data_IF_792757735421
#
_entry.id   IF_792757735421
#
_cell.length_a   1.000
_cell.length_b   1.000
_cell.length_c   1.000
_cell.angle_alpha   90.00
_cell.angle_beta   90.00
_cell.angle_gamma   90.00
#
_symmetry.space_group_name_H-M   'P 1'
#
loop_
_entity.id
_entity.type
_entity.pdbx_description
1 polymer ?
#
# COMPACT_ATOMS: atom_id res chain seq x y z
N UNK A 1 14.04 -13.74 6.22
CA UNK A 1 14.10 -12.65 5.70
C UNK A 1 12.65 -11.93 5.34
N UNK A 2 12.46 -11.12 6.18
CA UNK A 2 11.05 -10.59 5.84
C UNK A 2 10.91 -9.98 4.64
N UNK A 3 9.73 -10.59 3.76
CA UNK A 3 9.15 -9.68 2.55
C UNK A 3 8.06 -9.11 2.24
N UNK A 4 7.46 -8.43 1.78
CA UNK A 4 6.01 -8.14 1.05
C UNK A 4 5.85 -8.88 -0.40
N UNK A 5 4.68 -9.11 -0.62
CA UNK A 5 3.96 -9.47 -1.98
C UNK A 5 2.77 -8.79 -1.84
N UNK A 6 2.23 -8.61 -3.16
CA UNK A 6 1.63 -7.13 -3.43
C UNK A 6 0.16 -8.69 -4.62
N UNK A 7 -0.46 -8.35 -4.33
CA UNK A 7 -2.30 -9.16 -4.48
C UNK A 7 -2.24 -8.16 -6.06
N UNK A 8 -3.12 -9.08 -6.97
CA UNK A 8 -3.25 -8.22 -8.36
C UNK A 8 -3.64 -7.31 -8.07
N UNK A 9 -4.67 -6.72 -7.38
CA UNK A 9 -5.43 -4.95 -7.45
C UNK A 9 -4.28 -4.51 -6.38
N UNK A 10 -3.52 -4.55 -5.93
CA UNK A 10 -2.55 -3.75 -5.62
C UNK A 10 -1.20 -3.35 -6.04
N UNK A 11 -1.12 -4.24 -7.27
CA UNK A 11 -0.26 -4.22 -8.13
C UNK A 11 -1.26 -2.83 -9.43
N UNK A 12 -2.43 -3.66 -10.07
CA UNK A 12 -3.08 -2.49 -10.68
C UNK A 12 -2.94 -0.87 -9.86
N UNK A 13 -3.49 -1.13 -8.88
CA UNK A 13 -3.54 0.39 -7.78
C UNK A 13 -2.01 1.09 -7.91
N UNK A 14 -1.11 0.31 -8.01
CA UNK A 14 0.32 0.98 -8.21
C UNK A 14 0.29 1.46 -9.53
N UNK A 15 0.36 0.66 -10.49
CA UNK A 15 0.40 1.13 -11.97
C UNK A 15 -0.54 2.35 -11.90
N UNK A 16 -1.72 2.53 -11.90
CA UNK A 16 -3.02 3.59 -12.04
C UNK A 16 -1.99 5.00 -11.36
N UNK A 17 -1.31 4.96 -10.15
CA UNK A 17 -1.14 5.61 -8.75
C UNK A 17 0.19 6.43 -10.15
N UNK A 18 1.19 5.51 -10.56
CA UNK A 18 2.32 6.02 -11.30
C UNK A 18 1.60 6.55 -12.32
N UNK A 19 0.98 5.98 -13.26
CA UNK A 19 0.72 6.57 -14.22
C UNK A 19 -0.32 7.80 -13.89
N UNK A 20 -1.16 7.64 -13.15
CA UNK A 20 -1.65 9.22 -12.38
C UNK A 20 -0.46 10.49 -12.06
N UNK A 21 0.53 9.64 -11.53
CA UNK A 21 1.79 11.02 -11.22
C UNK A 21 2.37 11.49 -12.63
N UNK A 22 2.38 10.48 -13.08
CA UNK A 22 3.04 10.59 -14.70
C UNK A 22 2.32 11.82 -15.59
N UNK A 23 1.12 11.94 -15.48
CA UNK A 23 0.15 12.99 -15.77
C UNK A 23 0.62 14.30 -14.98
N UNK A 24 0.56 14.20 -13.86
CA UNK A 24 -0.17 15.44 -12.82
C UNK A 24 1.75 15.57 -12.77
N UNK A 25 2.63 15.03 -12.42
CA UNK A 25 3.48 15.38 -12.12
C UNK A 25 5.36 15.33 -12.74
N UNK A 26 4.56 14.54 -13.78
CA UNK A 26 6.26 14.02 -14.53
C UNK A 26 6.76 12.72 -14.21
N UNK A 27 7.18 12.27 -15.34
CA UNK A 27 8.10 11.05 -14.80
C UNK A 27 8.63 10.38 -13.53
N UNK A 28 9.51 11.90 -13.38
CA UNK A 28 10.58 11.82 -12.69
C UNK A 28 10.34 11.49 -11.37
N UNK A 29 8.86 12.84 -10.50
CA UNK A 29 8.17 12.60 -9.35
C UNK A 29 7.50 11.17 -9.54
N UNK A 30 6.87 10.93 -10.59
CA UNK A 30 6.10 9.78 -10.40
C UNK A 30 7.36 8.65 -10.24
N UNK A 31 8.33 8.46 -10.28
CA UNK A 31 9.30 7.32 -10.16
C UNK A 31 9.63 7.30 -8.67
N UNK A 32 9.93 8.80 -8.24
CA UNK A 32 10.02 9.03 -6.86
C UNK A 32 9.09 7.97 -5.82
N UNK A 33 7.90 8.83 -5.99
CA UNK A 33 6.93 8.45 -5.28
C UNK A 33 6.51 7.06 -5.33
N UNK A 34 7.07 6.03 -6.48
CA UNK A 34 7.10 4.81 -6.46
C UNK A 34 8.06 4.20 -6.02
N UNK A 35 9.25 4.99 -5.81
CA UNK A 35 10.17 3.63 -4.99
C UNK A 35 10.22 4.03 -3.65
N UNK A 36 9.60 5.15 -3.23
CA UNK A 36 8.95 5.96 -1.64
C UNK A 36 8.04 4.76 -1.28
N UNK A 37 7.14 4.46 -2.09
CA UNK A 37 6.26 3.36 -1.59
C UNK A 37 6.62 1.66 -1.94
N UNK A 38 7.79 1.63 -2.37
CA UNK A 38 8.18 0.31 -2.85
C UNK A 38 8.97 0.01 -0.85
N UNK A 39 9.52 0.79 -0.69
CA UNK A 39 10.53 1.37 0.52
C UNK A 39 9.86 0.86 1.85
N UNK A 40 8.47 1.79 1.74
CA UNK A 40 7.59 1.64 2.68
C UNK A 40 6.92 0.13 3.08
N UNK A 41 6.50 -0.20 1.45
CA UNK A 41 6.10 -2.09 1.82
C UNK A 41 7.20 -2.97 2.34
N UNK A 42 8.42 -2.36 2.50
CA UNK A 42 9.62 -3.54 2.90
C UNK A 42 9.48 -3.02 4.17
N UNK A 43 9.67 -2.10 4.93
CA UNK A 43 9.77 -1.44 6.13
C UNK A 43 8.01 -2.03 6.72
N UNK A 44 7.27 -2.25 6.19
CA UNK A 44 6.01 -3.12 6.36
C UNK A 44 6.63 -4.58 7.10
N UNK A 45 7.26 -5.00 6.33
CA UNK A 45 7.60 -6.46 6.13
C UNK A 45 8.36 -6.54 7.40
N UNK A 46 9.20 -6.01 7.33
CA UNK A 46 10.40 -6.11 8.32
C UNK A 46 9.40 -5.31 9.88
N UNK A 47 8.69 -4.49 9.99
CA UNK A 47 8.20 -3.76 11.00
C UNK A 47 6.50 -3.97 10.70
N UNK A 48 5.92 -5.65 11.17
CA UNK A 48 4.66 -6.00 10.56
C UNK A 48 3.32 -5.06 11.37
N UNK A 49 3.49 -4.40 12.29
CA UNK A 49 2.81 -4.17 13.32
C UNK A 49 2.94 -2.30 13.40
N UNK A 50 3.64 -1.99 12.69
CA UNK A 50 3.70 -0.64 12.66
C UNK A 50 2.69 0.51 11.84
N UNK A 51 1.88 -0.58 10.93
CA UNK A 51 0.50 -0.17 10.79
C UNK A 51 -0.70 -0.03 12.10
N UNK A 52 -1.93 0.31 11.68
CA UNK A 52 -2.69 -0.02 12.69
C UNK A 52 -3.86 -0.85 12.26
N UNK A 53 -4.32 -1.69 13.21
CA UNK A 53 -5.51 -2.38 13.27
C UNK A 53 -6.82 -1.95 12.14
N UNK A 54 -6.82 -2.37 11.02
CA UNK A 54 -8.50 -1.68 10.60
C UNK A 54 -9.15 -3.12 10.05
N UNK A 55 -9.88 -3.55 10.97
CA UNK A 55 -11.27 -4.65 11.32
C UNK A 55 -12.23 -4.25 11.00
N UNK A 56 -12.34 -3.21 10.97
CA UNK A 56 -13.35 -2.31 10.51
C UNK A 56 -13.72 -2.57 9.02
N UNK A 57 -12.35 -2.73 8.44
CA UNK A 57 -12.69 -2.74 6.72
C UNK A 57 -12.85 -4.25 6.47
N UNK A 58 -12.10 -5.47 6.98
CA UNK A 58 -11.63 -6.87 7.08
C UNK A 58 -10.98 -7.10 7.93
N UNK A 59 -11.38 -8.65 8.88
CA UNK A 59 -10.65 -8.96 10.10
C UNK A 59 -9.36 -9.20 9.50
N UNK A 60 -8.45 -8.92 9.92
CA UNK A 60 -7.32 -8.98 10.03
C UNK A 60 -6.18 -8.29 9.43
N UNK A 61 -6.93 -6.59 8.42
CA UNK A 61 -6.18 -6.39 7.96
C UNK A 61 -5.99 -4.71 8.82
N UNK A 62 -4.68 -4.33 8.31
CA UNK A 62 -4.24 -3.58 8.92
C UNK A 62 -3.98 -2.51 7.96
N UNK A 63 -3.55 -1.15 8.48
CA UNK A 63 -3.72 0.19 7.73
C UNK A 63 -2.37 0.64 8.18
N UNK A 64 -1.62 1.42 6.98
CA UNK A 64 -0.54 2.48 7.31
C UNK A 64 -0.89 3.65 6.09
N UNK A 65 -0.51 4.93 6.36
CA UNK A 65 -0.65 5.98 5.82
C UNK A 65 0.74 6.30 4.81
N UNK A 66 0.27 6.60 3.76
CA UNK A 66 1.78 6.87 3.39
C UNK A 66 1.11 8.08 2.01
N UNK A 67 1.69 9.52 2.93
CA UNK A 67 0.86 10.88 1.97
C UNK A 67 -0.59 10.70 1.99
N UNK A 68 -0.92 10.82 0.82
CA UNK A 68 -2.62 10.72 0.27
C UNK A 68 -2.75 9.31 0.40
N UNK A 69 -2.04 8.50 0.46
CA UNK A 69 -2.62 7.41 0.30
C UNK A 69 -2.31 5.95 1.39
N UNK A 70 -3.53 5.10 1.08
CA UNK A 70 -3.47 4.23 2.31
C UNK A 70 -2.77 3.04 1.84
N UNK A 71 -2.33 2.37 2.49
CA UNK A 71 -1.28 0.85 2.62
C UNK A 71 -2.43 0.09 3.25
N UNK A 72 -3.42 -1.04 2.88
CA UNK A 72 -3.92 -2.30 3.27
C UNK A 72 -3.55 -3.06 2.86
N UNK A 73 -2.92 -4.27 4.41
CA UNK A 73 -2.07 -5.08 4.19
C UNK A 73 -2.52 -6.58 5.49
N UNK A 74 -2.12 -7.41 5.55
CA UNK A 74 -2.12 -8.62 6.39
C UNK A 74 -0.88 -9.10 6.86
N UNK A 75 -0.72 -9.79 7.54
CA UNK A 75 0.47 -10.42 8.32
C UNK A 75 0.26 -11.91 7.73
N UNK A 76 1.26 -12.34 6.97
CA UNK A 76 1.54 -13.92 6.26
C UNK A 76 2.70 -14.51 7.01
N UNK A 77 2.71 -15.58 6.96
CA UNK A 77 4.17 -16.27 6.77
C UNK A 77 5.33 -15.20 6.04
N UNK A 78 6.81 -14.98 6.66
CA UNK A 78 7.62 -14.54 6.21
C UNK A 78 7.54 -12.98 6.02
N UNK A 79 6.44 -12.63 6.11
CA UNK A 79 6.11 -11.12 6.27
C UNK A 79 4.66 -9.93 5.95
N UNK A 80 4.75 -9.56 4.86
CA UNK A 80 3.12 -9.12 4.80
C UNK A 80 2.71 -8.93 3.21
N UNK A 81 1.28 -9.27 3.05
CA UNK A 81 0.62 -9.16 1.58
C UNK A 81 -0.02 -7.92 1.62
N UNK A 82 0.61 -7.39 0.99
CA UNK A 82 -0.57 -5.77 0.42
C UNK A 82 -1.28 -6.35 -0.26
N UNK A 83 -2.89 -6.06 -0.01
CA UNK A 83 -3.82 -6.08 -0.42
C UNK A 83 -4.35 -4.99 -1.27
N UNK A 84 -4.49 -3.86 -0.82
CA UNK A 84 -4.40 -2.51 -1.41
C UNK A 84 -3.79 -1.69 -1.30
N UNK A 85 -3.94 -0.18 -2.28
CA UNK A 85 -3.24 0.64 -2.24
C UNK A 85 -4.51 1.85 -2.38
N UNK A 86 -5.04 2.48 -1.65
CA UNK A 86 -6.42 3.02 -2.38
C UNK A 86 -5.73 4.83 -1.57
N UNK A 87 -6.71 6.00 -2.25
CA UNK A 87 -6.50 7.23 -1.84
C UNK A 87 -7.18 7.27 -0.34
N UNK A 88 -6.48 7.96 0.65
CA UNK A 88 -6.91 7.91 1.82
C UNK A 88 -8.75 8.49 1.98
N UNK A 89 -9.15 8.99 0.49
CA UNK A 89 -10.87 9.36 0.38
C UNK A 89 -11.39 8.19 0.71
N UNK A 90 -10.85 7.33 -0.14
CA UNK A 90 -11.91 6.21 -0.49
C UNK A 90 -11.54 5.28 0.33
N UNK A 91 -10.61 5.32 1.69
CA UNK A 91 -11.40 3.69 2.65
C UNK A 91 -12.17 3.67 3.13
N UNK A 92 -13.38 4.82 3.03
CA UNK A 92 -14.92 4.66 3.69
C UNK A 92 -15.21 3.93 3.02
N UNK A 93 -15.45 3.68 1.35
CA UNK A 93 -15.75 2.87 0.85
C UNK A 93 -15.37 1.61 -0.06
N UNK A 94 -14.45 1.70 0.61
CA UNK A 94 -13.33 0.14 0.41
C UNK A 94 -14.05 -0.93 1.22
N UNK A 95 -14.18 -2.28 0.26
CA UNK A 95 -14.60 -3.49 0.70
C UNK A 95 -13.43 -4.38 0.06
N UNK A 96 -12.92 -5.17 1.01
CA UNK A 96 -11.73 -5.85 0.52
C UNK A 96 -12.08 -7.71 0.46
#
# INVERSE_FOLDING_TARGET
MNSYRLTGRAEAEILEIFLYGIEQFGVRQARLYKDEMAHCFQLLADTPHMGRPANIIADGVRRHENKSHVILYELVDGGVLILAVVHGRSVRRLKL
#
